data_IF_055706919078
#
_entry.id   IF_055706919078
#
_cell.length_a   1.000
_cell.length_b   1.000
_cell.length_c   1.000
_cell.angle_alpha   90.00
_cell.angle_beta   90.00
_cell.angle_gamma   90.00
#
_symmetry.space_group_name_H-M   'P 1'
#
loop_
_entity.id
_entity.type
_entity.pdbx_description
1 polymer ?
#
# COMPACT_ATOMS: atom_id res chain seq x y z
N UNK A 1 -0.58 -3.19 22.58
CA UNK A 1 -0.31 -2.97 21.56
C UNK A 1 0.35 -4.33 20.85
N UNK A 2 -0.49 -5.17 20.94
CA UNK A 2 0.37 -6.82 20.40
C UNK A 2 0.45 -6.54 18.52
N UNK A 3 1.85 -5.71 18.36
CA UNK A 3 2.08 -6.24 17.25
C UNK A 3 1.52 -7.55 16.17
N UNK A 4 0.94 -7.25 15.33
CA UNK A 4 0.35 -8.21 14.20
C UNK A 4 2.16 -8.72 13.53
N UNK A 5 1.64 -10.26 13.76
CA UNK A 5 3.12 -11.03 13.36
C UNK A 5 2.79 -10.62 11.54
N UNK A 6 4.21 -11.05 10.88
CA UNK A 6 4.48 -10.60 9.62
C UNK A 6 2.88 -11.80 8.81
N UNK A 7 3.20 -12.57 8.83
CA UNK A 7 2.07 -13.28 7.91
C UNK A 7 0.60 -12.64 8.17
N UNK A 8 0.01 -12.16 9.58
CA UNK A 8 -0.99 -11.87 10.32
C UNK A 8 -1.29 -10.86 9.34
N UNK A 9 -0.01 -9.91 9.37
CA UNK A 9 -0.38 -8.86 8.41
C UNK A 9 -0.64 -8.44 7.08
N UNK A 10 -0.01 -9.91 6.30
CA UNK A 10 -0.17 -9.57 5.29
C UNK A 10 -1.66 -10.43 4.69
N UNK A 11 -1.89 -11.46 5.19
CA UNK A 11 -3.29 -12.27 5.60
C UNK A 11 -4.80 -11.00 5.29
N UNK A 12 -4.17 -9.78 6.62
CA UNK A 12 -5.34 -9.47 6.82
C UNK A 12 -5.03 -7.62 6.04
N UNK A 13 -4.17 -7.73 5.03
CA UNK A 13 -4.07 -6.67 4.01
C UNK A 13 -4.88 -7.27 2.77
N UNK A 14 -4.72 -8.83 2.83
CA UNK A 14 -5.97 -9.45 1.61
C UNK A 14 -7.36 -9.63 1.81
N UNK A 15 -7.88 -9.66 3.33
CA UNK A 15 -8.96 -9.70 3.88
C UNK A 15 -9.41 -8.44 3.85
N UNK A 16 -8.80 -7.25 4.07
CA UNK A 16 -9.11 -5.60 3.95
C UNK A 16 -9.17 -5.36 2.38
N UNK A 17 -8.56 -6.02 1.51
CA UNK A 17 -9.02 -5.84 -0.15
C UNK A 17 -10.44 -6.21 -0.24
N UNK A 18 -10.74 -7.65 -0.06
CA UNK A 18 -12.12 -8.56 -0.27
C UNK A 18 -13.24 -7.56 0.25
N UNK A 19 -12.75 -7.31 1.26
CA UNK A 19 -14.15 -6.73 2.46
C UNK A 19 -14.24 -5.11 1.57
N UNK A 20 -13.56 -4.56 1.15
CA UNK A 20 -13.63 -3.36 0.33
C UNK A 20 -14.34 -3.87 -1.15
N UNK A 21 -14.24 -4.68 -1.57
CA UNK A 21 -14.66 -5.11 -3.32
C UNK A 21 -15.90 -5.57 -2.38
N UNK A 22 -16.35 -6.43 -1.38
CA UNK A 22 -17.39 -6.75 -1.17
C UNK A 22 -18.64 -5.44 -0.57
N UNK A 23 -17.87 -4.86 0.20
CA UNK A 23 -18.66 -3.32 -0.04
C UNK A 23 -18.87 -2.52 -0.86
N UNK A 24 -18.48 -2.61 -2.15
CA UNK A 24 -19.20 -1.91 -3.11
C UNK A 24 -20.51 -1.87 -3.42
N UNK A 25 -20.85 -3.46 -3.24
CA UNK A 25 -22.40 -4.24 -3.85
C UNK A 25 -23.02 -3.36 -2.37
N UNK A 26 -22.74 -2.43 -1.09
CA UNK A 26 -23.63 -2.36 0.27
C UNK A 26 -24.47 -0.61 -0.67
N UNK A 27 -25.71 -0.56 -0.31
CA UNK A 27 -26.46 0.33 -0.46
C UNK A 27 -25.98 1.63 -0.48
N UNK A 28 -25.07 1.91 1.49
CA UNK A 28 -24.95 3.16 1.82
C UNK A 28 -23.51 3.31 0.93
N UNK A 29 -22.21 2.55 0.75
CA UNK A 29 -21.24 2.94 -0.03
C UNK A 29 -21.68 3.18 -1.48
N UNK A 30 -22.90 2.61 -2.09
CA UNK A 30 -23.33 3.28 -3.15
C UNK A 30 -24.04 4.78 -3.36
N UNK A 31 -24.81 4.66 -2.19
CA UNK A 31 -24.99 6.09 -2.08
C UNK A 31 -24.21 7.15 -2.09
N UNK A 32 -22.98 7.00 -1.19
CA UNK A 32 -21.74 7.99 -0.63
C UNK A 32 -21.09 7.75 -2.14
N UNK A 33 -20.81 6.52 -2.84
CA UNK A 33 -20.26 6.81 -3.93
C UNK A 33 -20.97 7.94 -5.11
N UNK A 34 -22.37 7.63 -5.24
CA UNK A 34 -23.24 8.38 -6.41
C UNK A 34 -23.43 9.90 -6.05
N UNK A 35 -23.81 10.15 -4.74
CA UNK A 35 -23.32 11.26 -3.75
C UNK A 35 -21.80 12.37 -4.06
N UNK A 36 -20.67 11.60 -3.93
CA UNK A 36 -19.32 12.29 -4.45
C UNK A 36 -19.53 12.38 -6.21
N UNK A 37 -19.96 11.90 -6.87
CA UNK A 37 -19.43 12.17 -7.89
C UNK A 37 -20.58 12.95 -8.44
N UNK A 38 -21.59 13.23 -7.67
CA UNK A 38 -22.93 14.16 -8.09
C UNK A 38 -21.98 15.69 -7.38
N UNK A 39 -21.37 15.79 -6.27
CA UNK A 39 -20.55 16.89 -5.51
C UNK A 39 -19.84 17.24 -6.77
N UNK A 40 -18.79 16.65 -7.16
CA UNK A 40 -17.74 16.95 -8.20
C UNK A 40 -18.81 17.21 -9.79
N UNK A 41 -19.42 17.00 -9.91
CA UNK A 41 -20.15 17.26 -11.22
C UNK A 41 -20.96 18.63 -10.51
N UNK A 42 -21.54 18.79 -9.51
CA UNK A 42 -21.92 19.77 -9.42
C UNK A 42 -21.30 21.17 -9.59
N UNK A 43 -20.10 21.13 -8.59
CA UNK A 43 -18.56 21.66 -8.67
C UNK A 43 -18.16 22.36 -9.75
N UNK A 44 -17.96 21.42 -10.95
CA UNK A 44 -17.24 21.88 -11.81
C UNK A 44 -18.59 22.42 -12.90
N UNK A 45 -19.64 22.34 -12.45
CA UNK A 45 -20.75 23.46 -13.35
C UNK A 45 -20.87 24.46 -12.83
N UNK A 46 -20.34 24.86 -11.34
CA UNK A 46 -20.04 26.18 -10.80
C UNK A 46 -18.87 26.85 -11.24
N UNK A 47 -17.98 26.24 -11.23
CA UNK A 47 -16.32 26.36 -12.06
C UNK A 47 -17.11 27.12 -13.32
N UNK A 48 -17.94 26.55 -13.96
CA UNK A 48 -18.12 26.75 -15.42
C UNK A 48 -18.92 28.29 -15.43
N UNK A 49 -20.15 28.02 -14.68
CA UNK A 49 -20.70 29.12 -14.60
C UNK A 49 -19.58 30.72 -14.03
N UNK A 50 -19.11 30.43 -13.13
CA UNK A 50 -18.27 31.78 -12.62
C UNK A 50 -17.02 32.30 -13.79
N UNK A 51 -16.64 30.64 -14.59
CA UNK A 51 -15.77 31.66 -15.49
C UNK A 51 -16.60 32.33 -16.70
N UNK A 52 -17.87 31.66 -17.00
CA UNK A 52 -18.76 32.21 -18.10
C UNK A 52 -19.19 33.17 -17.59
N UNK A 53 -20.15 34.06 -16.39
CA UNK A 53 -20.34 35.17 -15.76
C UNK A 53 -18.90 36.10 -15.73
N UNK A 54 -17.17 35.29 -15.61
CA UNK A 54 -16.56 36.91 -15.74
C UNK A 54 -16.25 36.98 -17.23
N UNK A 55 -16.63 36.14 -17.99
CA UNK A 55 -16.42 36.62 -19.64
C UNK A 55 -17.60 36.76 -20.56
N UNK A 56 -19.05 37.13 -19.86
CA UNK A 56 -20.04 38.01 -20.07
C UNK A 56 -19.75 39.19 -20.84
N UNK A 57 -20.79 39.19 -21.72
CA UNK A 57 -21.30 41.18 -22.08
C UNK A 57 -21.86 41.77 -20.63
N UNK A 58 -21.57 43.26 -21.25
CA UNK A 58 -22.67 43.57 -20.07
C UNK A 58 -23.81 43.59 -20.58
N UNK A 59 -24.58 43.49 -21.64
CA UNK A 59 -25.92 43.00 -21.71
C UNK A 59 -26.62 41.22 -20.96
N UNK A 60 -25.24 40.60 -20.87
CA UNK A 60 -26.08 39.43 -20.34
C UNK A 60 -25.23 39.05 -19.09
N UNK A 61 -24.46 40.03 -18.65
CA UNK A 61 -23.61 39.65 -17.27
C UNK A 61 -24.76 39.47 -16.05
N UNK A 62 -25.76 40.15 -16.37
CA UNK A 62 -26.71 39.87 -14.52
C UNK A 62 -27.71 38.59 -14.89
N UNK A 63 -27.88 37.51 -15.82
CA UNK A 63 -28.14 36.44 -16.01
C UNK A 63 -26.94 35.21 -15.82
N UNK A 64 -25.99 35.66 -16.28
CA UNK A 64 -24.61 34.99 -16.32
C UNK A 64 -24.40 35.04 -14.36
N UNK A 65 -24.19 35.88 -13.64
CA UNK A 65 -24.01 36.06 -12.50
C UNK A 65 -25.20 35.25 -11.85
N UNK A 66 -26.68 35.46 -11.67
CA UNK A 66 -27.40 34.88 -11.72
C UNK A 66 -27.56 33.07 -11.63
N UNK A 67 -26.87 32.71 -13.02
CA UNK A 67 -26.38 31.65 -13.18
C UNK A 67 -25.50 31.21 -12.08
N UNK A 68 -24.20 31.50 -12.31
CA UNK A 68 -23.75 31.05 -10.97
C UNK A 68 -24.15 30.82 -10.11
N UNK A 69 -25.00 32.16 -8.95
CA UNK A 69 -25.66 32.11 -7.73
C UNK A 69 -26.03 30.38 -7.68
N UNK A 70 -27.47 30.63 -8.71
CA UNK A 70 -27.76 28.95 -8.77
C UNK A 70 -27.08 28.06 -8.98
N UNK A 71 -25.78 27.83 -9.25
CA UNK A 71 -24.76 26.90 -9.58
C UNK A 71 -23.78 26.71 -8.14
N UNK A 72 -23.47 27.76 -7.40
CA UNK A 72 -22.95 27.55 -6.56
C UNK A 72 -23.89 26.88 -5.14
N UNK A 73 -25.29 27.49 -4.92
CA UNK A 73 -25.97 26.76 -4.07
C UNK A 73 -26.12 25.17 -4.43
N UNK A 74 -26.57 24.90 -5.57
CA UNK A 74 -26.42 23.24 -6.33
C UNK A 74 -25.07 22.54 -5.88
N UNK A 75 -24.07 23.27 -5.98
CA UNK A 75 -22.41 22.76 -5.60
C UNK A 75 -22.58 22.85 -4.31
N UNK A 76 -22.99 23.61 -3.20
CA UNK A 76 -22.97 23.83 -1.95
C UNK A 76 -23.99 22.79 -1.07
N UNK A 77 -25.41 22.35 -1.77
CA UNK A 77 -26.60 21.30 -1.47
C UNK A 77 -25.63 19.95 -1.84
N UNK A 78 -24.95 19.76 -2.97
CA UNK A 78 -24.39 18.21 -3.48
C UNK A 78 -23.35 17.95 -2.29
N UNK A 79 -22.03 18.70 -2.12
CA UNK A 79 -20.98 18.71 -1.27
C UNK A 79 -21.97 18.21 0.42
N UNK A 80 -23.33 19.19 1.01
CA UNK A 80 -23.54 18.78 2.13
C UNK A 80 -24.27 17.30 2.09
N UNK A 81 -24.98 17.03 0.65
CA UNK A 81 -25.23 15.66 0.84
C UNK A 81 -24.38 14.04 0.51
N UNK A 82 -23.23 14.44 0.08
CA UNK A 82 -21.81 13.97 0.06
C UNK A 82 -21.61 13.25 1.51
N UNK A 83 -21.45 14.70 1.86
CA UNK A 83 -20.82 14.53 3.75
C UNK A 83 -22.02 13.55 4.10
N UNK A 84 -22.92 14.07 4.11
CA UNK A 84 -24.11 13.22 4.87
C UNK A 84 -23.72 11.99 4.25
N UNK A 85 -24.11 11.52 3.14
CA UNK A 85 -24.03 9.79 2.62
C UNK A 85 -22.23 9.16 3.06
N UNK A 86 -21.16 10.33 3.27
CA UNK A 86 -20.08 9.56 4.18
C UNK A 86 -20.55 9.29 5.64
N UNK A 87 -20.76 10.26 6.32
CA UNK A 87 -21.96 9.51 8.01
C UNK A 87 -22.99 8.71 8.32
N UNK A 88 -23.54 8.52 7.29
CA UNK A 88 -24.12 7.19 7.11
C UNK A 88 -23.68 6.38 6.80
N UNK A 89 -22.58 6.02 5.50
CA UNK A 89 -21.94 4.92 5.91
C UNK A 89 -20.98 4.80 6.36
N UNK A 90 -20.33 5.82 7.53
CA UNK A 90 -19.87 4.86 8.83
C UNK A 90 -20.20 4.35 10.12
N UNK A 91 -22.31 4.99 10.19
CA UNK A 91 -22.21 4.52 10.86
C UNK A 91 -23.03 2.90 10.49
N UNK A 92 -23.40 2.61 9.22
CA UNK A 92 -23.56 1.43 8.63
C UNK A 92 -23.04 0.26 8.74
N UNK A 93 -21.41 0.97 8.41
CA UNK A 93 -20.26 0.05 8.87
C UNK A 93 -20.44 -0.40 10.59
N UNK A 94 -20.53 0.28 11.21
CA UNK A 94 -20.24 0.28 12.81
C UNK A 94 -21.58 -0.70 12.70
N UNK A 95 -23.36 -0.58 12.71
CA UNK A 95 -24.05 -1.01 12.76
C UNK A 95 -24.33 -2.75 12.15
N UNK A 96 -23.35 -2.69 11.41
CA UNK A 96 -23.22 -4.08 10.89
C UNK A 96 -22.22 -4.66 10.92
N UNK A 97 -21.84 -4.63 11.98
CA UNK A 97 -19.99 -5.41 12.48
C UNK A 97 -20.33 -6.72 12.62
N UNK A 98 -21.26 -7.79 13.10
CA UNK A 98 -21.67 -8.61 13.30
C UNK A 98 -22.12 -9.69 11.95
N UNK A 99 -22.48 -8.67 11.10
CA UNK A 99 -23.29 -9.31 9.54
C UNK A 99 -21.93 -9.01 8.57
N UNK A 100 -21.16 -8.41 8.70
CA UNK A 100 -19.90 -8.43 7.99
C UNK A 100 -18.84 -9.66 8.73
N UNK A 101 -18.93 -10.40 9.33
CA UNK A 101 -17.92 -11.38 9.49
C UNK A 101 -18.67 -12.86 9.15
N UNK A 102 -20.34 -13.12 9.13
CA UNK A 102 -21.09 -14.22 8.74
C UNK A 102 -21.10 -14.78 7.42
N UNK A 103 -20.91 -13.97 6.46
CA UNK A 103 -20.24 -14.34 5.25
C UNK A 103 -19.37 -14.65 4.78
N UNK A 104 -18.20 -14.88 5.94
CA UNK A 104 -16.83 -14.67 5.62
C UNK A 104 -16.36 -15.90 6.50
N UNK A 105 -15.61 -16.96 5.87
CA UNK A 105 -14.68 -17.99 6.32
C UNK A 105 -13.68 -17.71 7.14
N UNK A 106 -13.74 -17.84 8.65
CA UNK A 106 -12.47 -17.45 9.23
C UNK A 106 -11.99 -18.14 9.41
N UNK A 107 -11.70 -19.69 9.17
CA UNK A 107 -10.64 -20.31 9.17
C UNK A 107 -9.71 -19.94 8.37
N UNK A 108 -8.27 -20.07 8.50
CA UNK A 108 -6.67 -20.01 8.40
C UNK A 108 -6.31 -20.96 7.89
N UNK A 109 -5.91 -21.20 6.78
CA UNK A 109 -5.12 -22.04 5.97
C UNK A 109 -3.98 -22.14 5.86
N UNK A 110 -2.90 -22.59 7.13
CA UNK A 110 -1.83 -22.08 7.09
C UNK A 110 -0.77 -22.53 5.82
N UNK A 111 -1.35 -23.45 5.04
CA UNK A 111 -0.65 -23.76 4.01
C UNK A 111 -0.72 -22.58 3.08
N UNK A 112 -2.15 -21.59 2.91
CA UNK A 112 -2.27 -20.32 2.27
C UNK A 112 -1.22 -19.45 2.48
N UNK A 113 -0.77 -19.45 3.49
CA UNK A 113 0.33 -18.12 4.01
C UNK A 113 1.79 -18.44 3.56
N UNK A 114 2.05 -19.62 3.15
CA UNK A 114 3.45 -20.13 2.44
C UNK A 114 4.11 -18.88 1.49
N UNK A 115 5.33 -18.57 1.52
CA UNK A 115 5.81 -18.24 0.44
C UNK A 115 6.39 -18.53 -0.78
N UNK A 116 6.44 -18.01 -1.75
CA UNK A 116 7.30 -18.53 -3.09
C UNK A 116 7.59 -17.26 -3.29
N UNK A 117 9.55 -17.52 -3.46
CA UNK A 117 10.77 -16.49 -3.42
C UNK A 117 10.38 -16.27 -4.96
N UNK A 118 10.51 -15.15 -5.16
CA UNK A 118 10.56 -14.03 -5.84
C UNK A 118 11.93 -13.30 -5.98
N UNK A 119 12.53 -13.43 -7.38
CA UNK A 119 13.93 -12.65 -7.69
C UNK A 119 13.49 -11.70 -8.49
N UNK A 120 13.85 -10.79 -8.71
CA UNK A 120 13.86 -9.11 -9.71
C UNK A 120 14.73 -8.86 -10.32
N UNK A 121 14.63 -9.22 -11.68
CA UNK A 121 15.61 -8.88 -12.82
C UNK A 121 17.06 -8.59 -11.85
N UNK A 122 18.36 -8.53 -12.75
CA UNK A 122 19.30 -8.43 -12.36
C UNK A 122 19.08 -6.92 -12.54
N UNK A 123 20.22 -5.83 -11.85
CA UNK A 123 19.79 -4.62 -12.05
C UNK A 123 20.28 -4.10 -13.16
N UNK A 124 22.17 -4.74 -13.48
CA UNK A 124 23.11 -3.88 -14.31
C UNK A 124 23.08 -4.65 -16.00
N UNK A 125 22.00 -4.50 -16.23
CA UNK A 125 21.73 -5.01 -17.78
C UNK A 125 22.68 -4.33 -18.45
N UNK A 126 23.45 -2.99 -18.19
CA UNK A 126 24.11 -2.33 -19.08
C UNK A 126 25.31 -3.06 -18.91
N UNK A 127 25.61 -3.99 -17.69
CA UNK A 127 27.35 -4.83 -17.89
C UNK A 127 27.47 -6.18 -18.45
N UNK A 128 25.68 -6.23 -19.17
CA UNK A 128 25.79 -7.56 -19.54
C UNK A 128 26.33 -7.54 -21.04
N UNK A 129 26.08 -6.21 -21.99
CA UNK A 129 26.43 -5.95 -23.14
C UNK A 129 27.88 -6.19 -23.01
N UNK A 130 28.49 -6.38 -24.05
CA UNK A 130 30.14 -6.38 -24.27
C UNK A 130 30.68 -5.00 -25.15
N UNK A 131 31.40 -4.28 -24.83
CA UNK A 131 31.85 -3.38 -25.22
C UNK A 131 32.40 -3.34 -26.62
N UNK A 132 32.05 -2.52 -28.10
CA UNK A 132 32.63 -2.29 -28.85
C UNK A 132 33.53 -2.37 -29.23
N UNK A 133 34.32 -3.06 -30.53
CA UNK A 133 35.87 -3.09 -30.13
C UNK A 133 35.95 -1.63 -31.11
N UNK A 134 37.61 -1.17 -30.96
CA UNK A 134 37.62 0.16 -31.30
C UNK A 134 38.10 -0.06 -32.48
N UNK A 135 37.78 1.52 -33.19
CA UNK A 135 38.05 1.82 -34.68
C UNK A 135 39.39 1.81 -34.67
N UNK A 136 40.36 1.23 -35.10
CA UNK A 136 41.24 1.52 -36.02
C UNK A 136 42.10 2.77 -36.20
N UNK A 137 42.61 3.78 -36.68
CA UNK A 137 42.91 4.42 -37.56
C UNK A 137 43.71 4.12 -38.91
N UNK A 138 43.06 4.42 -39.72
CA UNK A 138 43.97 3.22 -41.19
C UNK A 138 45.16 4.49 -41.75
N UNK A 139 46.41 3.91 -42.29
CA UNK A 139 47.67 4.37 -42.30
C UNK A 139 46.85 5.88 -43.91
N UNK A 140 47.28 6.94 -43.80
CA UNK A 140 47.05 8.30 -44.71
C UNK A 140 47.60 7.85 -45.62
N UNK A 141 46.53 7.88 -46.95
CA UNK A 141 47.63 7.88 -48.10
C UNK A 141 48.83 8.36 -48.39
N UNK A 142 49.36 7.73 -49.01
CA UNK A 142 51.01 8.16 -49.33
C UNK A 142 51.37 9.37 -50.15
N UNK A 143 52.28 10.11 -49.98
CA UNK A 143 52.36 11.43 -50.96
C UNK A 143 53.03 11.25 -52.01
N UNK A 144 52.31 11.26 -53.26
CA UNK A 144 53.01 11.27 -54.66
C UNK A 144 53.67 12.70 -54.79
N UNK A 145 54.56 11.72 -55.52
CA UNK A 145 55.69 13.08 -56.41
C UNK A 145 54.97 13.96 -57.76
N UNK A 146 54.30 14.75 -57.93
CA UNK A 146 53.82 15.59 -58.41
C UNK A 146 54.73 16.74 -59.09
N UNK A 147 55.48 16.08 -60.79
CA UNK A 147 56.26 16.80 -61.50
C UNK A 147 55.61 18.30 -61.56
N UNK A 148 56.04 19.64 -61.95
CA UNK A 148 55.98 20.75 -62.49
C UNK A 148 55.71 20.47 -63.95
N UNK A 149 54.75 20.65 -64.25
CA UNK A 149 54.54 20.98 -65.91
C UNK A 149 55.22 21.38 -66.83
N UNK A 150 56.10 20.23 -68.08
CA UNK A 150 57.46 20.81 -68.57
C UNK A 150 57.74 22.08 -69.25
N UNK A 151 57.69 22.98 -69.56
CA UNK A 151 57.71 24.62 -70.29
C UNK A 151 57.68 23.68 -71.74
N UNK A 152 56.51 24.91 -71.87
CA UNK A 152 56.09 24.55 -73.55
C UNK A 152 56.34 25.90 -74.65
N UNK A 153 56.75 25.41 -75.63
CA UNK A 153 57.29 26.68 -76.49
C UNK A 153 58.20 27.49 -76.42
N UNK A 154 58.14 28.51 -76.58
CA UNK A 154 59.64 29.58 -77.02
C UNK A 154 60.13 29.62 -75.50
N UNK A 155 59.30 29.50 -74.50
CA UNK A 155 59.61 29.55 -73.22
C UNK A 155 60.86 28.48 -72.44
N UNK A 156 61.38 27.27 -73.66
CA UNK A 156 61.90 26.08 -73.10
C UNK A 156 64.03 26.82 -72.86
N UNK A 157 63.93 27.75 -73.76
CA UNK A 157 65.43 27.71 -73.30
C UNK A 157 65.55 29.23 -72.40
N UNK A 158 64.42 29.90 -71.95
CA UNK A 158 64.67 30.91 -70.95
C UNK A 158 64.20 30.76 -69.70
N UNK A 159 63.06 29.53 -69.44
CA UNK A 159 62.84 29.13 -68.06
C UNK A 159 63.25 27.57 -67.86
N UNK A 160 64.40 27.31 -68.53
CA UNK A 160 65.44 25.97 -68.37
C UNK A 160 65.76 25.90 -66.45
N UNK A 161 66.28 27.09 -66.02
CA UNK A 161 67.07 27.51 -65.35
C UNK A 161 65.42 27.43 -63.99
N UNK A 162 64.41 28.03 -64.16
CA UNK A 162 63.57 28.08 -63.01
C UNK A 162 62.57 27.17 -63.26
N UNK A 163 62.65 26.30 -64.10
CA UNK A 163 61.47 24.81 -64.17
C UNK A 163 62.55 24.05 -63.79
N UNK A 164 64.28 23.67 -63.72
CA UNK A 164 65.02 22.60 -62.46
C UNK A 164 64.97 23.46 -60.93
N UNK A 165 64.50 25.10 -61.04
CA UNK A 165 64.31 25.40 -59.65
C UNK A 165 62.95 25.25 -59.03
N UNK A 166 61.96 24.76 -60.26
CA UNK A 166 60.66 24.31 -59.55
C UNK A 166 60.65 22.99 -59.01
N UNK A 167 61.39 22.34 -60.12
CA UNK A 167 61.34 20.74 -59.83
C UNK A 167 62.07 20.39 -58.85
N UNK A 168 63.35 21.39 -58.57
CA UNK A 168 63.86 21.08 -57.06
C UNK A 168 63.47 21.31 -56.10
N UNK A 169 62.52 21.85 -56.08
CA UNK A 169 61.95 23.06 -54.83
C UNK A 169 60.33 21.98 -54.80
N UNK A 170 59.29 21.38 -56.10
CA UNK A 170 58.62 20.29 -56.02
C UNK A 170 59.34 18.96 -55.19
N UNK A 171 60.36 18.77 -55.47
CA UNK A 171 61.20 17.41 -54.97
C UNK A 171 61.24 17.55 -53.51
N UNK A 172 62.01 18.66 -53.16
CA UNK A 172 62.26 19.10 -51.56
C UNK A 172 60.88 19.12 -51.02
N UNK A 173 60.00 19.52 -51.26
CA UNK A 173 58.56 20.00 -50.52
C UNK A 173 57.71 18.15 -50.79
N UNK A 174 57.99 17.62 -51.98
CA UNK A 174 57.53 16.12 -51.51
C UNK A 174 58.58 15.14 -50.71
N UNK A 175 60.10 15.01 -50.67
CA UNK A 175 60.85 14.86 -49.73
C UNK A 175 60.23 15.12 -48.40
N UNK A 176 60.01 16.23 -48.03
CA UNK A 176 59.65 16.57 -46.77
C UNK A 176 58.49 16.61 -46.26
N UNK A 177 57.29 16.27 -46.92
CA UNK A 177 55.94 15.78 -47.12
C UNK A 177 55.89 13.99 -46.58
N UNK A 178 57.06 13.10 -47.78
CA UNK A 178 57.25 12.13 -47.74
C UNK A 178 57.70 11.41 -46.22
N UNK A 179 58.97 11.90 -45.75
CA UNK A 179 59.30 12.21 -44.82
C UNK A 179 58.57 12.02 -43.69
N UNK A 180 57.69 13.30 -43.45
CA UNK A 180 56.49 13.44 -41.93
C UNK A 180 55.40 12.12 -42.29
N UNK A 181 54.89 11.53 -43.38
CA UNK A 181 54.45 10.65 -43.97
C UNK A 181 54.57 9.51 -43.10
N UNK A 182 55.93 9.12 -43.45
CA UNK A 182 57.01 8.20 -43.09
C UNK A 182 57.06 7.85 -41.61
N UNK A 183 57.15 9.24 -40.94
CA UNK A 183 57.69 9.01 -39.79
C UNK A 183 55.98 9.03 -38.59
N UNK A 184 55.18 9.67 -39.62
CA UNK A 184 53.81 9.23 -39.01
C UNK A 184 53.04 8.19 -38.78
N UNK A 185 53.20 7.39 -40.21
CA UNK A 185 52.68 6.32 -39.68
C UNK A 185 53.57 4.90 -39.49
N UNK A 186 55.07 5.57 -38.98
CA UNK A 186 55.69 4.31 -38.77
C UNK A 186 55.89 4.42 -37.25
N UNK A 187 55.72 5.62 -36.89
CA UNK A 187 55.92 5.83 -35.11
C UNK A 187 54.28 6.50 -34.67
N UNK A 188 53.62 7.49 -35.10
CA UNK A 188 53.08 7.65 -34.56
C UNK A 188 51.28 7.21 -34.48
N UNK A 189 50.92 6.84 -35.79
CA UNK A 189 49.92 6.00 -36.12
C UNK A 189 49.46 4.87 -35.24
N UNK A 190 51.00 4.06 -35.33
CA UNK A 190 51.14 2.61 -34.51
C UNK A 190 50.78 2.88 -32.71
N UNK A 191 51.24 4.14 -31.82
CA UNK A 191 50.90 4.35 -31.34
C UNK A 191 49.95 5.08 -30.85
N UNK A 192 49.04 5.82 -31.24
CA UNK A 192 47.92 6.00 -31.58
C UNK A 192 47.06 4.76 -31.07
N UNK A 193 47.05 4.00 -32.29
CA UNK A 193 46.59 2.47 -32.48
C UNK A 193 46.41 1.59 -31.07
N UNK A 194 47.71 1.98 -30.36
CA UNK A 194 48.23 0.86 -29.67
C UNK A 194 47.32 1.80 -27.96
N UNK A 195 47.67 3.02 -27.99
CA UNK A 195 47.06 3.53 -27.01
C UNK A 195 45.08 3.15 -26.94
N UNK A 196 44.22 3.26 -28.53
CA UNK A 196 43.18 2.89 -27.99
C UNK A 196 42.89 1.27 -27.77
N UNK A 197 43.65 0.64 -28.45
CA UNK A 197 44.19 -1.03 -27.83
C UNK A 197 44.42 -1.13 -26.33
N UNK A 198 45.26 -0.18 -25.65
CA UNK A 198 44.92 -0.47 -24.27
C UNK A 198 44.33 0.10 -23.33
N UNK A 199 43.21 1.48 -23.90
CA UNK A 199 42.13 2.19 -23.49
C UNK A 199 41.02 0.92 -23.13
N UNK A 200 40.75 0.42 -24.58
CA UNK A 200 40.02 -0.54 -24.09
C UNK A 200 39.89 -1.98 -24.03
N UNK A 201 41.06 -2.23 -23.59
CA UNK A 201 41.02 -3.52 -22.48
C UNK A 201 41.35 -3.17 -21.13
N UNK A 202 41.21 -1.81 -20.99
CA UNK A 202 41.69 -1.51 -19.52
C UNK A 202 39.86 -1.15 -19.25
N UNK A 203 39.11 -0.55 -20.33
CA UNK A 203 38.00 -0.98 -20.02
C UNK A 203 36.76 -1.86 -19.69
N UNK A 204 37.33 -2.98 -20.95
CA UNK A 204 36.80 -4.33 -20.51
C UNK A 204 37.21 -4.89 -19.30
N UNK A 205 38.40 -4.61 -18.98
CA UNK A 205 38.90 -5.32 -17.66
C UNK A 205 37.86 -4.45 -16.38
N UNK A 206 38.01 -3.73 -16.51
CA UNK A 206 36.66 -2.26 -15.37
C UNK A 206 35.78 -3.11 -15.63
N UNK A 207 34.91 -2.75 -17.04
CA UNK A 207 33.44 -3.68 -17.02
C UNK A 207 33.26 -4.81 -16.68
N UNK A 208 34.23 -5.71 -16.39
CA UNK A 208 34.19 -7.11 -15.81
C UNK A 208 34.28 -7.31 -14.60
N UNK A 209 34.79 -6.24 -14.04
CA UNK A 209 35.31 -6.50 -12.13
C UNK A 209 33.70 -5.83 -11.93
N UNK A 210 33.22 -4.69 -12.32
CA UNK A 210 31.75 -4.74 -11.96
C UNK A 210 30.97 -4.91 -12.17
N UNK A 211 31.16 -6.34 -13.47
CA UNK A 211 29.97 -7.16 -13.67
C UNK A 211 30.18 -8.33 -12.48
N UNK A 212 31.29 -8.87 -12.30
CA UNK A 212 31.45 -9.50 -11.57
C UNK A 212 31.47 -9.15 -9.95
N UNK A 213 31.34 -7.87 -9.49
CA UNK A 213 30.82 -7.33 -7.88
C UNK A 213 29.39 -7.54 -8.11
N UNK A 214 28.48 -7.00 -9.00
CA UNK A 214 27.09 -6.78 -9.19
C UNK A 214 26.42 -7.49 -9.05
N UNK A 215 27.05 -9.35 -10.16
CA UNK A 215 26.36 -10.68 -10.46
C UNK A 215 26.68 -11.18 -8.71
N UNK A 216 28.01 -11.19 -7.73
CA UNK A 216 27.69 -11.46 -6.95
C UNK A 216 26.94 -10.92 -5.37
N UNK A 217 26.91 -9.56 -5.15
CA UNK A 217 25.87 -9.09 -5.01
C UNK A 217 24.48 -9.35 -5.16
N UNK A 218 23.99 -9.42 -6.36
CA UNK A 218 22.65 -9.83 -6.97
C UNK A 218 22.87 -11.36 -6.36
N UNK A 219 23.61 -12.33 -6.62
CA UNK A 219 23.27 -13.60 -6.08
C UNK A 219 23.04 -13.83 -4.56
N UNK A 220 24.31 -12.91 -3.59
CA UNK A 220 23.84 -13.00 -2.42
C UNK A 220 22.29 -12.68 -1.91
N UNK A 221 22.05 -11.66 -2.20
CA UNK A 221 20.78 -11.28 -2.22
C UNK A 221 19.75 -12.23 -2.50
N UNK A 222 19.98 -12.90 -3.42
CA UNK A 222 19.03 -14.05 -4.33
C UNK A 222 19.27 -14.75 -2.93
N UNK A 223 20.19 -15.63 -2.44
CA UNK A 223 20.26 -16.14 -1.76
C UNK A 223 19.47 -16.07 -0.36
N UNK A 224 19.91 -14.46 0.02
CA UNK A 224 19.18 -14.37 1.27
C UNK A 224 17.69 -14.50 1.24
N UNK A 225 17.26 -13.90 0.04
CA UNK A 225 15.37 -13.65 -0.19
C UNK A 225 15.17 -15.70 -0.41
N UNK A 226 15.83 -16.38 -0.54
CA UNK A 226 15.96 -17.89 -0.78
C UNK A 226 15.41 -18.56 1.15
N UNK A 227 16.92 -18.19 1.78
CA UNK A 227 16.49 -18.45 3.21
C UNK A 227 15.36 -17.74 3.78
N UNK A 228 15.30 -16.34 3.73
CA UNK A 228 13.99 -16.17 4.56
C UNK A 228 12.90 -16.49 4.07
N UNK A 229 12.63 -17.11 3.10
CA UNK A 229 11.50 -17.37 2.69
C UNK A 229 11.55 -18.96 3.21
N UNK A 230 12.72 -19.54 3.27
CA UNK A 230 12.71 -21.30 3.61
C UNK A 230 12.41 -20.91 5.38
N UNK A 231 13.34 -20.05 5.71
CA UNK A 231 12.82 -20.00 7.36
C UNK A 231 11.21 -19.71 7.53
N UNK A 232 10.76 -18.73 7.08
CA UNK A 232 9.47 -18.37 7.28
C UNK A 232 8.28 -19.68 6.62
N UNK A 233 8.53 -20.02 5.75
CA UNK A 233 7.96 -21.67 5.51
C UNK A 233 8.52 -22.69 6.61
N UNK A 234 9.30 -23.12 7.03
CA UNK A 234 10.13 -24.02 8.01
C UNK A 234 8.93 -23.85 9.23
N UNK A 235 8.70 -22.46 9.75
CA UNK A 235 7.98 -22.02 11.06
C UNK A 235 6.30 -22.31 10.38
N UNK A 236 5.87 -22.17 9.47
CA UNK A 236 4.70 -22.35 8.82
C UNK A 236 4.56 -23.90 9.53
N UNK A 237 5.26 -24.67 9.18
CA UNK A 237 5.46 -26.35 9.03
C UNK A 237 5.27 -26.76 10.71
N UNK A 238 6.28 -26.18 11.28
CA UNK A 238 6.04 -26.34 12.54
C UNK A 238 4.95 -25.72 13.30
N UNK A 239 4.47 -24.57 13.14
CA UNK A 239 3.55 -24.17 13.63
C UNK A 239 2.11 -25.19 13.34
N UNK A 240 1.98 -25.96 11.92
CA UNK A 240 1.24 -27.00 12.08
C UNK A 240 1.13 -28.36 12.55
N UNK A 241 2.58 -28.82 12.40
CA UNK A 241 2.77 -29.91 13.59
C UNK A 241 2.37 -29.04 14.66
N UNK A 242 2.63 -28.36 15.59
CA UNK A 242 2.01 -27.82 17.40
C UNK A 242 0.59 -27.94 17.25
N UNK A 243 0.21 -27.29 15.91
CA UNK A 243 -1.37 -27.08 16.05
C UNK A 243 -2.02 -28.69 16.15
N UNK A 244 -1.60 -29.58 15.31
CA UNK A 244 -2.28 -30.75 15.01
C UNK A 244 -1.64 -31.59 16.48
N UNK A 245 -0.64 -31.08 17.54
CA UNK A 245 -0.74 -31.94 18.37
C UNK A 245 -1.31 -31.44 19.91
N UNK A 246 -1.94 -29.95 19.48
CA UNK A 246 -2.86 -29.59 20.52
C UNK A 246 -2.36 -28.51 21.07
N UNK A 247 -0.70 -28.16 21.28
CA UNK A 247 0.20 -27.31 21.79
C UNK A 247 -0.62 -26.05 22.08
N UNK A 248 -0.22 -25.51 23.68
CA UNK A 248 -0.80 -24.30 23.69
C UNK A 248 -0.72 -23.06 23.26
N UNK A 249 0.64 -22.92 23.01
CA UNK A 249 1.33 -21.84 22.27
C UNK A 249 1.10 -21.50 21.19
N UNK A 250 0.88 -22.98 20.51
CA UNK A 250 0.33 -22.59 18.49
C UNK A 250 -1.05 -22.52 18.56
N UNK A 251 -1.76 -23.04 19.42
CA UNK A 251 -3.55 -22.51 19.24
C UNK A 251 -3.41 -20.91 19.76
N UNK A 252 -2.58 -20.05 20.86
CA UNK A 252 -2.39 -18.70 20.98
C UNK A 252 -1.95 -18.59 19.73
N UNK A 253 -0.87 -18.85 19.21
CA UNK A 253 -0.65 -17.90 17.28
C UNK A 253 -1.38 -17.98 16.71
N UNK A 254 -2.29 -19.40 16.63
CA UNK A 254 -3.14 -19.42 15.44
C UNK A 254 -4.29 -18.69 15.61
N UNK A 255 -4.76 -18.23 17.13
CA UNK A 255 -5.54 -17.28 17.26
C UNK A 255 -5.74 -15.89 17.02
N UNK A 256 -4.30 -15.86 17.23
CA UNK A 256 -3.95 -14.43 17.59
C UNK A 256 -3.94 -14.06 15.82
N UNK A 257 -3.24 -15.34 14.80
CA UNK A 257 -3.50 -15.08 13.17
C UNK A 257 -5.27 -14.45 12.63
N UNK A 258 -5.90 -14.99 13.35
CA UNK A 258 -7.71 -15.22 13.20
C UNK A 258 -8.13 -14.25 13.70
N UNK A 259 -7.72 -13.70 14.83
CA UNK A 259 -8.10 -12.06 15.38
C UNK A 259 -7.85 -10.79 14.48
N UNK A 260 -6.40 -11.25 14.06
CA UNK A 260 -5.46 -10.53 13.21
C UNK A 260 -6.49 -10.25 12.03
N UNK A 261 -7.04 -10.86 11.54
CA UNK A 261 -8.03 -11.11 10.45
C UNK A 261 -9.02 -10.37 10.35
N UNK A 262 -9.62 -10.26 11.27
CA UNK A 262 -10.90 -9.28 11.98
C UNK A 262 -11.20 -8.51 11.56
N UNK A 263 -11.89 -7.88 10.12
CA UNK A 263 -11.56 -6.68 9.88
C UNK A 263 -12.72 -5.38 10.34
N UNK A 264 -12.55 -4.42 11.32
CA UNK A 264 -13.00 -3.33 11.93
C UNK A 264 -12.79 -2.21 11.02
N UNK A 265 -14.16 -1.43 11.00
CA UNK A 265 -14.24 0.00 10.56
C UNK A 265 -13.06 0.88 11.01
N UNK A 266 -12.39 1.41 10.54
CA UNK A 266 -11.74 2.50 10.75
C UNK A 266 -12.05 3.44 12.53
N UNK A 267 -13.08 3.61 12.17
CA UNK A 267 -13.72 4.72 13.21
C UNK A 267 -14.11 3.45 14.62
N UNK A 268 -13.73 2.17 14.81
CA UNK A 268 -14.08 1.15 15.23
C UNK A 268 -13.11 0.32 15.59
N UNK A 269 -12.13 0.08 15.17
CA UNK A 269 -10.88 -0.95 15.67
C UNK A 269 -11.23 -1.39 16.93
N UNK A 270 -10.65 -2.48 16.98
CA UNK A 270 -11.13 -3.45 18.08
C UNK A 270 -8.84 -3.99 18.33
N UNK A 271 -8.83 -4.30 19.48
CA UNK A 271 -7.65 -4.91 20.00
C UNK A 271 -8.19 -6.39 20.84
N UNK A 272 -7.07 -7.06 20.76
CA UNK A 272 -7.02 -8.64 21.51
C UNK A 272 -6.02 -8.78 22.34
N UNK A 273 -6.59 -9.82 23.78
CA UNK A 273 -5.58 -9.95 24.64
C UNK A 273 -6.02 -11.31 24.87
N UNK A 274 -5.58 -12.49 24.54
CA UNK A 274 -6.12 -13.45 25.13
C UNK A 274 -5.08 -14.39 25.83
N UNK A 275 -5.39 -15.76 26.54
CA UNK A 275 -4.69 -17.20 26.38
C UNK A 275 -5.54 -18.22 26.53
N UNK A 276 -5.26 -19.28 26.04
CA UNK A 276 -5.71 -20.62 25.42
C UNK A 276 -4.93 -21.62 26.86
N UNK A 277 -5.56 -22.31 27.77
CA UNK A 277 -5.64 -23.26 28.76
C UNK A 277 -5.93 -24.63 27.68
N UNK A 278 -4.89 -25.52 27.88
CA UNK A 278 -4.74 -26.94 26.99
C UNK A 278 -5.30 -28.08 27.91
N UNK A 279 -5.38 -27.73 29.46
CA UNK A 279 -5.88 -28.60 30.28
C UNK A 279 -7.47 -28.19 30.43
N UNK A 280 -8.11 -27.42 30.66
CA UNK A 280 -9.19 -26.66 30.58
C UNK A 280 -10.09 -26.89 28.78
N UNK A 281 -9.23 -26.74 27.78
CA UNK A 281 -9.73 -26.49 26.76
C UNK A 281 -10.37 -24.79 26.56
N UNK A 282 -9.87 -24.09 27.14
CA UNK A 282 -10.85 -22.75 27.60
C UNK A 282 -9.78 -21.47 27.10
N UNK A 283 -10.64 -20.73 26.29
CA UNK A 283 -9.26 -19.40 25.75
C UNK A 283 -10.49 -18.10 26.92
N UNK A 284 -9.42 -17.85 27.46
CA UNK A 284 -9.65 -16.38 28.00
C UNK A 284 -9.53 -14.94 26.69
N UNK A 285 -10.15 -14.46 26.61
CA UNK A 285 -10.25 -13.28 25.70
C UNK A 285 -10.66 -11.99 26.80
N UNK A 286 -9.84 -11.04 26.32
CA UNK A 286 -9.91 -9.59 26.68
C UNK A 286 -9.87 -8.41 25.28
N UNK A 287 -11.14 -8.31 24.59
CA UNK A 287 -11.54 -7.05 23.72
C UNK A 287 -11.13 -5.84 24.03
N UNK A 288 -10.56 -5.27 23.42
CA UNK A 288 -10.46 -3.38 24.06
C UNK A 288 -11.02 -2.76 22.44
N UNK A 289 -12.12 -2.13 22.80
CA UNK A 289 -12.57 -1.91 21.57
C UNK A 289 -12.60 -0.05 21.76
N UNK A 290 -13.03 0.96 20.93
CA UNK A 290 -12.70 2.51 21.61
C UNK A 290 -13.74 3.19 22.11
N UNK A 291 -12.89 3.87 22.49
CA UNK A 291 -14.01 4.52 23.91
C UNK A 291 -15.13 5.62 23.17
N UNK A 292 -15.93 5.85 23.68
CA UNK A 292 -17.16 6.51 23.17
C UNK A 292 -16.91 7.81 22.16
N UNK A 293 -16.11 8.50 23.08
CA UNK A 293 -15.46 9.98 22.43
C UNK A 293 -15.03 9.80 20.87
N UNK A 294 -14.64 8.14 20.18
CA UNK A 294 -14.12 8.12 19.43
C UNK A 294 -14.99 8.25 18.24
N UNK A 295 -16.28 7.57 18.45
CA UNK A 295 -17.41 7.55 18.20
C UNK A 295 -17.94 8.49 16.67
N UNK A 296 -18.24 8.64 15.26
CA UNK A 296 -18.92 9.89 15.03
C UNK A 296 -20.25 10.06 15.56
N UNK A 297 -20.42 11.61 15.85
CA UNK A 297 -21.49 12.06 16.37
C UNK A 297 -22.29 12.82 15.15
N UNK A 298 -21.89 12.92 13.71
CA UNK A 298 -22.32 13.97 12.99
C UNK A 298 -22.90 13.14 12.10
N UNK A 299 -24.80 13.39 12.27
CA UNK A 299 -25.73 12.28 11.32
C UNK A 299 -25.81 13.00 9.59
N UNK A 300 -25.71 13.94 9.67
CA UNK A 300 -25.82 14.81 8.35
C UNK A 300 -25.24 16.02 8.57
N UNK A 301 -25.52 17.01 7.23
CA UNK A 301 -24.69 18.22 6.85
C UNK A 301 -26.00 18.76 5.97
N UNK A 302 -26.25 20.07 6.24
CA UNK A 302 -27.45 21.06 5.47
C UNK A 302 -26.99 22.19 4.93
N UNK A 303 -27.01 22.27 4.17
CA UNK A 303 -26.68 23.91 3.21
C UNK A 303 -27.91 24.62 3.89
N UNK A 304 -27.64 25.80 4.34
CA UNK A 304 -28.20 27.30 4.90
C UNK A 304 -27.81 28.60 4.11
N UNK A 305 -28.38 28.24 2.96
CA UNK A 305 -28.50 29.32 1.79
C UNK A 305 -28.45 30.75 2.19
N UNK A 306 -29.12 31.05 3.90
CA UNK A 306 -28.82 32.36 4.31
C UNK A 306 -27.90 32.93 4.58
N UNK A 307 -26.97 31.81 5.04
CA UNK A 307 -25.48 32.50 5.90
C UNK A 307 -24.18 31.84 4.83
N UNK A 308 -24.80 31.11 3.86
CA UNK A 308 -24.00 30.62 2.97
C UNK A 308 -22.87 29.50 3.31
N UNK A 309 -23.45 28.76 4.66
CA UNK A 309 -22.61 27.67 5.36
C UNK A 309 -23.28 26.45 5.35
N UNK A 310 -22.44 25.36 5.37
CA UNK A 310 -22.49 23.60 5.81
C UNK A 310 -22.91 23.92 7.44
N UNK A 311 -24.01 23.78 7.52
CA UNK A 311 -24.17 23.16 9.11
C UNK A 311 -24.52 21.70 9.57
N UNK A 312 -23.97 21.64 10.43
CA UNK A 312 -23.64 19.92 10.93
C UNK A 312 -24.97 19.56 11.86
N UNK A 313 -25.50 18.25 11.82
CA UNK A 313 -26.39 17.93 12.40
C UNK A 313 -25.81 16.48 13.28
N UNK A 314 -25.82 16.88 14.55
CA UNK A 314 -25.31 16.38 15.36
C UNK A 314 -26.24 14.90 15.76
N UNK A 315 -25.95 13.57 16.39
CA UNK A 315 -26.98 12.44 16.60
C UNK A 315 -27.33 13.14 17.94
N UNK A 316 -28.27 12.47 18.23
CA UNK A 316 -29.15 12.65 19.49
C UNK A 316 -28.03 11.64 20.61
N UNK A 317 -28.19 12.00 22.08
CA UNK A 317 -27.34 11.35 23.12
C UNK A 317 -27.99 9.68 22.84
N UNK A 318 -29.09 9.61 22.37
CA UNK A 318 -29.97 8.27 21.87
C UNK A 318 -29.34 7.49 20.97
N UNK A 319 -29.32 8.22 20.01
CA UNK A 319 -28.46 7.50 18.70
C UNK A 319 -27.16 6.63 18.93
N UNK A 320 -26.43 7.83 19.92
CA UNK A 320 -25.01 7.66 20.15
C UNK A 320 -24.89 6.30 21.22
N UNK A 321 -25.74 6.56 22.25
CA UNK A 321 -25.82 5.26 22.98
C UNK A 321 -26.18 3.97 22.30
N UNK A 322 -26.98 3.67 21.91
CA UNK A 322 -27.61 2.99 21.22
C UNK A 322 -26.63 1.78 19.90
N UNK A 323 -25.95 3.24 19.46
CA UNK A 323 -25.08 2.44 18.55
C UNK A 323 -23.76 1.99 19.08
N UNK A 324 -23.37 2.73 20.48
CA UNK A 324 -22.19 2.22 20.64
C UNK A 324 -22.09 1.02 21.71
N UNK A 325 -23.72 0.74 22.40
CA UNK A 325 -24.21 -0.15 23.07
C UNK A 325 -23.68 -0.98 22.18
N UNK A 326 -24.82 -1.27 21.30
CA UNK A 326 -24.83 -2.35 20.19
C UNK A 326 -23.66 -2.69 19.38
N UNK A 327 -22.38 -1.56 18.72
CA UNK A 327 -21.51 -2.31 18.16
C UNK A 327 -20.44 -2.85 19.66
N UNK A 328 -20.47 -3.07 20.91
CA UNK A 328 -20.18 -2.99 21.76
C UNK A 328 -20.55 -4.54 22.20
N UNK A 329 -21.68 -5.00 22.07
CA UNK A 329 -22.48 -6.27 21.85
C UNK A 329 -21.76 -7.43 20.91
N UNK A 330 -21.93 -6.43 19.59
CA UNK A 330 -21.52 -6.95 18.34
C UNK A 330 -20.23 -7.76 18.61
N UNK A 331 -19.15 -6.88 19.01
CA UNK A 331 -18.05 -7.45 18.89
C UNK A 331 -17.97 -8.41 19.54
N UNK A 332 -18.55 -8.35 21.06
CA UNK A 332 -18.41 -9.31 21.85
C UNK A 332 -19.02 -10.97 21.12
N UNK A 333 -20.38 -10.74 20.42
CA UNK A 333 -20.83 -11.90 19.82
C UNK A 333 -19.80 -12.53 18.36
N UNK A 334 -19.33 -11.66 17.89
CA UNK A 334 -18.37 -11.31 16.83
C UNK A 334 -17.20 -12.33 17.01
N UNK A 335 -16.66 -11.88 18.51
CA UNK A 335 -15.16 -12.70 18.79
C UNK A 335 -15.66 -14.49 18.99
N UNK A 336 -16.81 -14.57 19.51
CA UNK A 336 -17.24 -15.98 19.81
C UNK A 336 -16.94 -16.68 18.75
N UNK A 337 -17.97 -16.05 17.19
CA UNK A 337 -18.04 -16.62 16.24
C UNK A 337 -16.94 -16.91 15.90
N UNK A 338 -16.59 -15.72 15.51
CA UNK A 338 -14.70 -16.08 14.55
C UNK A 338 -13.81 -17.10 15.02
N UNK A 339 -13.63 -16.89 16.09
CA UNK A 339 -12.96 -18.03 17.15
C UNK A 339 -13.84 -19.56 16.95
N UNK A 340 -14.36 -19.95 17.58
CA UNK A 340 -15.33 -20.93 17.70
C UNK A 340 -15.31 -21.72 16.21
N UNK A 341 -15.34 -20.71 14.92
CA UNK A 341 -15.98 -20.88 12.97
C UNK A 341 -13.94 -21.38 12.80
N UNK A 342 -13.21 -20.79 13.34
CA UNK A 342 -12.03 -21.00 12.60
C UNK A 342 -11.18 -21.97 13.45
N UNK A 343 -11.49 -22.89 14.43
CA UNK A 343 -11.19 -23.35 15.04
C UNK A 343 -11.70 -25.21 14.64
N UNK A 344 -11.65 -25.38 13.45
CA UNK A 344 -11.89 -26.49 12.95
C UNK A 344 -11.86 -28.01 13.61
N UNK A 345 -10.75 -28.43 14.09
CA UNK A 345 -10.72 -28.99 14.72
C UNK A 345 -10.95 -29.74 16.72
N UNK A 346 -11.56 -28.36 16.72
CA UNK A 346 -12.39 -28.17 17.80
C UNK A 346 -11.60 -28.39 19.61
N UNK A 347 -10.43 -27.93 19.20
CA UNK A 347 -9.58 -27.67 20.24
C UNK A 347 -10.06 -26.66 21.27
N UNK A 348 -10.70 -25.74 21.33
CA UNK A 348 -11.29 -24.58 21.82
C UNK A 348 -13.14 -25.16 22.23
N UNK A 349 -12.90 -25.12 23.91
CA UNK A 349 -14.44 -26.13 23.88
C UNK A 349 -14.90 -25.02 24.82
N UNK A 350 -14.37 -23.97 25.26
CA UNK A 350 -15.08 -22.76 25.68
C UNK A 350 -14.43 -21.16 25.75
N UNK A 351 -14.91 -20.27 25.97
CA UNK A 351 -14.30 -18.93 25.63
C UNK A 351 -14.54 -18.06 26.65
N UNK A 352 -13.97 -17.75 27.83
CA UNK A 352 -14.61 -16.59 29.01
C UNK A 352 -14.21 -15.10 28.05
N UNK A 353 -14.96 -14.03 27.67
CA UNK A 353 -14.96 -13.45 26.78
C UNK A 353 -15.28 -11.67 27.99
N UNK A 354 -14.22 -10.84 28.09
CA UNK A 354 -14.54 -9.92 28.21
C UNK A 354 -14.23 -8.58 26.80
N UNK A 355 -15.07 -7.80 27.25
CA UNK A 355 -15.54 -6.45 26.26
C UNK A 355 -15.03 -5.33 27.31
N UNK A 356 -13.80 -5.07 26.89
CA UNK A 356 -13.63 -3.39 27.69
C UNK A 356 -12.92 -1.87 26.68
N UNK A 357 -13.22 -1.36 27.54
CA UNK A 357 -12.52 0.14 26.81
C UNK A 357 -11.40 1.02 27.28
N UNK A 358 -10.86 1.08 27.05
CA UNK A 358 -9.73 1.87 27.33
C UNK A 358 -9.91 3.31 27.35
N UNK A 359 -9.59 4.18 28.82
CA UNK A 359 -9.48 6.19 27.89
C UNK A 359 -9.47 6.57 29.59
N UNK A 360 -9.74 8.17 29.90
CA UNK A 360 -9.33 9.33 30.67
C UNK A 360 -10.60 8.70 31.40
N UNK A 361 -10.78 8.51 32.50
CA UNK A 361 -11.76 8.41 33.35
C UNK A 361 -11.88 9.83 33.68
N UNK A 362 -13.31 10.61 33.38
CA UNK A 362 -13.80 11.90 34.23
C UNK A 362 -13.47 12.16 35.14
N UNK A 363 -14.13 11.36 36.02
CA UNK A 363 -13.89 11.67 37.43
C UNK A 363 -12.63 11.68 38.14
N UNK A 364 -11.27 11.22 37.60
CA UNK A 364 -10.05 10.97 38.56
C UNK A 364 -9.01 11.47 37.38
N UNK A 365 -9.30 11.85 35.86
CA UNK A 365 -8.17 12.11 35.10
C UNK A 365 -7.15 11.10 34.54
N UNK A 366 -7.15 9.96 35.39
CA UNK A 366 -6.62 8.87 35.29
C UNK A 366 -6.69 7.67 33.92
N UNK A 367 -6.23 7.46 32.69
CA UNK A 367 -6.06 6.05 31.73
C UNK A 367 -6.57 4.81 32.97
N UNK A 368 -7.75 4.80 32.31
CA UNK A 368 -8.53 3.13 33.37
C UNK A 368 -9.17 2.49 32.44
N UNK A 369 -9.09 1.13 32.35
CA UNK A 369 -10.22 0.07 31.72
C UNK A 369 -11.69 0.22 32.20
N UNK A 370 -12.29 -0.19 31.81
CA UNK A 370 -14.04 0.05 31.65
C UNK A 370 -14.79 -1.36 31.36
N UNK A 371 -14.35 -2.14 31.86
CA UNK A 371 -15.28 -3.77 31.16
C UNK A 371 -16.72 -3.20 31.29
N UNK A 372 -17.27 -3.28 30.03
CA UNK A 372 -18.41 -3.55 29.43
C UNK A 372 -19.26 -4.51 28.98
N UNK A 373 -18.34 -5.67 28.76
CA UNK A 373 -19.06 -7.04 28.75
C UNK A 373 -17.96 -7.81 29.61
N UNK A 374 -19.10 -8.83 30.02
CA UNK A 374 -18.67 -10.22 30.60
C UNK A 374 -19.27 -11.50 29.99
N UNK A 375 -18.93 -12.25 29.14
CA UNK A 375 -19.74 -13.51 29.08
C UNK A 375 -19.15 -14.60 29.01
N UNK A 376 -19.72 -15.76 28.90
CA UNK A 376 -18.97 -16.97 28.90
C UNK A 376 -19.45 -17.54 27.77
N UNK A 377 -19.36 -18.74 26.85
CA UNK A 377 -19.66 -19.62 26.19
C UNK A 377 -19.12 -20.75 25.80
N UNK A 378 -20.16 -22.13 25.95
CA UNK A 378 -19.41 -23.51 25.36
C UNK A 378 -19.81 -23.85 23.90
N UNK A 379 -18.67 -24.44 23.27
CA UNK A 379 -18.61 -24.38 22.02
C UNK A 379 -20.24 -24.76 21.52
N UNK A 380 -20.36 -26.17 21.97
CA UNK A 380 -21.66 -26.98 21.43
C UNK A 380 -22.71 -25.81 21.54
N UNK A 381 -23.52 -25.29 22.66
CA UNK A 381 -24.10 -24.37 22.85
C UNK A 381 -24.52 -22.91 22.01
N UNK A 382 -22.86 -22.58 21.56
CA UNK A 382 -23.15 -21.24 20.66
C UNK A 382 -23.20 -21.64 19.43
N UNK A 383 -22.47 -22.67 18.69
CA UNK A 383 -22.56 -23.20 17.69
C UNK A 383 -24.26 -23.44 16.94
N UNK A 384 -25.19 -23.53 18.17
CA UNK A 384 -26.44 -24.12 17.36
C UNK A 384 -27.06 -22.25 17.13
N UNK A 385 -26.36 -21.08 17.35
CA UNK A 385 -27.23 -20.11 17.32
C UNK A 385 -27.12 -19.67 16.14
N UNK A 386 -28.15 -18.99 15.10
CA UNK A 386 -28.43 -18.45 14.04
C UNK A 386 -28.47 -16.94 13.80
N UNK A 387 -26.67 -16.91 13.96
CA UNK A 387 -26.48 -15.44 13.98
C UNK A 387 -27.12 -14.32 13.21
N UNK A 388 -27.36 -14.69 12.04
CA UNK A 388 -27.90 -13.83 11.00
C UNK A 388 -29.68 -13.29 11.58
N UNK A 389 -30.02 -13.76 12.54
CA UNK A 389 -31.35 -13.37 12.88
C UNK A 389 -31.72 -12.66 14.26
N UNK A 390 -30.30 -12.36 14.78
CA UNK A 390 -30.03 -12.40 16.29
C UNK A 390 -29.87 -10.71 16.92
N UNK A 391 -30.58 -9.87 18.00
CA UNK A 391 -29.53 -8.71 18.40
C UNK A 391 -28.91 -9.46 19.38
N UNK A 392 -27.45 -8.92 19.34
CA UNK A 392 -26.58 -8.93 19.93
C UNK A 392 -26.24 -8.79 21.25
N UNK A 393 -27.56 -7.50 22.02
CA UNK A 393 -27.38 -7.49 23.13
C UNK A 393 -28.85 -9.02 23.84
N UNK A 394 -29.85 -9.04 23.13
CA UNK A 394 -30.71 -9.82 23.72
C UNK A 394 -29.79 -11.46 23.49
N UNK A 395 -28.81 -11.83 22.62
CA UNK A 395 -27.59 -13.07 22.53
C UNK A 395 -27.57 -12.91 23.90
N UNK A 396 -26.29 -12.04 23.91
CA UNK A 396 -25.57 -12.02 25.88
C UNK A 396 -26.58 -12.20 26.45
N UNK A 397 -27.82 -11.78 27.06
CA UNK A 397 -28.58 -11.98 27.67
C UNK A 397 -29.05 -13.33 27.89
N UNK A 398 -29.67 -14.12 26.71
CA UNK A 398 -29.52 -15.37 26.47
C UNK A 398 -28.78 -16.11 27.08
N UNK A 399 -27.99 -16.13 26.93
CA UNK A 399 -25.93 -16.32 27.52
C UNK A 399 -25.78 -16.24 28.86
N UNK A 400 -26.54 -15.69 29.58
CA UNK A 400 -26.54 -15.03 30.86
C UNK A 400 -24.96 -14.05 31.02
N UNK A 401 -24.75 -13.42 29.83
CA UNK A 401 -23.66 -12.97 29.96
C UNK A 401 -24.29 -11.62 30.94
N UNK A 402 -23.15 -10.44 31.31
CA UNK A 402 -23.52 -9.30 31.91
C UNK A 402 -22.78 -8.08 31.13
N UNK A 403 -23.72 -6.93 30.53
CA UNK A 403 -23.65 -6.44 29.56
C UNK A 403 -23.98 -4.61 30.78
N UNK A 404 -23.13 -3.94 30.19
CA UNK A 404 -23.42 -2.62 30.48
C UNK A 404 -24.65 -1.99 30.41
N UNK A 405 -25.44 -1.35 31.49
CA UNK A 405 -26.23 -1.04 31.20
C UNK A 405 -26.25 0.68 30.14
N UNK A 406 -25.36 1.11 30.37
CA UNK A 406 -24.66 1.97 29.66
C UNK A 406 -23.49 2.27 28.85
N UNK A 407 -22.85 1.38 28.39
CA UNK A 407 -21.43 1.57 27.91
C UNK A 407 -20.96 2.93 27.42
N UNK A 408 -21.75 3.38 26.81
CA UNK A 408 -21.88 5.00 26.14
C UNK A 408 -21.23 6.11 27.69
N UNK A 409 -21.98 5.69 28.49
CA UNK A 409 -21.36 6.89 29.66
C UNK A 409 -20.04 6.10 30.57
N UNK A 410 -19.25 5.07 30.00
CA UNK A 410 -18.58 4.56 30.57
C UNK A 410 -19.06 3.32 31.82
N UNK A 411 -20.31 3.35 32.31
CA UNK A 411 -20.47 2.78 33.21
C UNK A 411 -20.35 0.97 33.22
N UNK A 412 -19.20 1.19 34.08
CA UNK A 412 -18.66 -0.53 33.96
C UNK A 412 -19.67 -1.62 34.43
N UNK A 413 -19.28 -2.70 34.14
CA UNK A 413 -19.94 -4.09 35.09
C UNK A 413 -19.18 -4.68 35.69
N UNK A 414 -19.88 -4.87 37.08
CA UNK A 414 -19.39 -5.42 37.93
C UNK A 414 -18.32 -7.12 37.56
N UNK A 415 -17.28 -7.03 37.70
CA UNK A 415 -16.54 -8.02 37.89
C UNK A 415 -16.37 -9.32 38.96
N UNK A 416 -16.81 -8.80 40.15
CA UNK A 416 -17.05 -9.13 41.48
C UNK A 416 -17.07 -10.65 41.68
N UNK A 417 -17.85 -11.30 40.71
CA UNK A 417 -18.42 -12.92 40.34
C UNK A 417 -17.92 -13.85 39.51
N UNK A 418 -16.84 -13.04 38.95
CA UNK A 418 -16.08 -14.22 37.38
C UNK A 418 -16.90 -13.95 36.29
N UNK A 419 -16.85 -14.50 35.25
CA UNK A 419 -16.94 -14.59 34.12
C UNK A 419 -17.17 -16.41 33.98
N UNK A 420 -18.59 -16.91 34.14
CA UNK A 420 -18.55 -18.11 34.00
C UNK A 420 -19.39 -18.87 33.22
#
# INVERSE_FOLDING_TARGET
>A
MGRRGFFAELHHQQRLAEQRQRRQHNTAVQAHNRAVRESIRAQREYERAVAQAERASALEQALAERAAREAHVRAQKALAESQTAQAVEAFEQIDSLLAATLEVDDYVDIDSLKQTVQHPPFPREDLKTPLPEPVLEPPPSEPQFIAPAAPTGISKLLNKQKHAEAHAKAHSEWVTRHERWAHHVKHLLPARNANLLEDHTAAKQERAELLAKAMEEYRSDCARRERDVAEANERLENLKMSLAAGDAEAINEYVGIVLGNSVYPEAFEVDYEFEFDANLGELTITTIVPPPSTMPNIKGYKYVAKTDEIRETPCTQKEQRDRYNGAVAAVAIRTFHEVFESDRDGRIQSISLMVQTETVNPATGLHESFPLVGAAADRQEFSRYELRNVDPIQTLNHMRGVVSKNAFALQPISTARGIR
#
